data_IF_891781984796
#
_entry.id   IF_891781984796
#
_cell.length_a   1.000
_cell.length_b   1.000
_cell.length_c   1.000
_cell.angle_alpha   90.00
_cell.angle_beta   90.00
_cell.angle_gamma   90.00
#
_symmetry.space_group_name_H-M   'P 1'
#
loop_
_entity.id
_entity.type
_entity.pdbx_description
1 polymer ?
#
# COMPACT_ATOMS: atom_id res chain seq x y z
N UNK A 1 -27.37 22.60 -12.23
CA UNK A 1 -27.26 22.75 -10.07
C UNK A 1 -25.78 21.67 -9.90
N UNK A 2 -26.05 20.66 -10.03
CA UNK A 2 -25.21 19.29 -9.49
C UNK A 2 -23.52 19.97 -10.05
N UNK A 3 -23.26 20.82 -11.30
CA UNK A 3 -21.79 21.22 -11.64
C UNK A 3 -21.76 22.25 -10.35
N UNK A 4 -22.49 23.14 -10.27
CA UNK A 4 -22.17 24.06 -9.31
C UNK A 4 -22.11 23.97 -8.20
N UNK A 5 -22.67 23.09 -7.45
CA UNK A 5 -22.92 22.52 -6.06
C UNK A 5 -21.22 21.48 -5.78
N UNK A 6 -21.05 21.07 -7.23
CA UNK A 6 -19.41 20.11 -6.97
C UNK A 6 -17.83 21.23 -7.29
N UNK A 7 -18.46 22.21 -7.75
CA UNK A 7 -17.50 23.38 -8.18
C UNK A 7 -17.78 24.51 -6.31
N UNK A 8 -18.65 23.86 -5.32
CA UNK A 8 -18.54 24.53 -4.67
C UNK A 8 -18.01 23.69 -3.39
N UNK A 9 -18.29 22.65 -3.43
CA UNK A 9 -17.83 21.58 -2.71
C UNK A 9 -16.13 21.26 -2.67
N UNK A 10 -15.42 21.71 -3.96
CA UNK A 10 -13.87 21.78 -4.38
C UNK A 10 -13.64 23.04 -3.51
N UNK A 11 -14.19 24.07 -3.15
CA UNK A 11 -13.63 25.52 -2.75
C UNK A 11 -13.53 24.95 -0.89
N UNK A 12 -14.15 23.93 -0.52
CA UNK A 12 -14.21 23.76 0.85
C UNK A 12 -13.28 22.10 0.93
N UNK A 13 -12.56 22.04 0.03
CA UNK A 13 -11.14 20.54 0.11
C UNK A 13 -9.79 21.69 0.17
N UNK A 14 -9.32 21.04 0.83
CA UNK A 14 -7.89 21.42 1.12
C UNK A 14 -6.97 20.40 0.38
N UNK A 15 -6.46 20.72 -0.99
CA UNK A 15 -5.94 18.95 -1.71
C UNK A 15 -4.31 19.29 -1.35
N UNK A 16 -3.80 17.91 -0.90
CA UNK A 16 -2.08 18.31 -1.20
C UNK A 16 -1.60 18.74 -2.99
N UNK A 17 -0.51 19.60 -2.70
CA UNK A 17 0.04 20.20 -3.69
C UNK A 17 0.17 19.15 -5.56
N UNK A 18 -0.68 17.94 -5.51
CA UNK A 18 -0.27 17.52 -6.84
C UNK A 18 -1.58 16.88 -7.50
N UNK A 19 -2.59 17.55 -6.89
CA UNK A 19 -3.96 16.84 -7.32
C UNK A 19 -4.27 17.56 -8.87
N UNK A 20 -3.40 17.65 -9.71
CA UNK A 20 -3.82 18.54 -11.16
C UNK A 20 -5.44 17.64 -11.73
N UNK A 21 -5.27 16.88 -11.48
CA UNK A 21 -6.35 16.22 -12.08
C UNK A 21 -7.82 16.60 -11.49
N UNK A 22 -8.41 16.66 -10.11
CA UNK A 22 -9.35 16.81 -9.34
C UNK A 22 -9.77 18.68 -10.16
N UNK A 23 -8.65 19.35 -10.17
CA UNK A 23 -9.19 20.65 -11.09
C UNK A 23 -9.63 20.12 -12.50
N UNK A 24 -9.05 19.68 -13.46
CA UNK A 24 -9.93 18.87 -14.67
C UNK A 24 -11.13 18.71 -14.04
N UNK A 25 -11.94 17.71 -13.15
CA UNK A 25 -12.89 17.47 -12.78
C UNK A 25 -13.69 18.29 -12.45
N UNK A 26 -13.32 19.28 -11.12
CA UNK A 26 -14.16 20.32 -11.06
C UNK A 26 -14.58 21.00 -12.24
N UNK A 27 -14.06 21.24 -13.52
CA UNK A 27 -14.66 22.47 -14.43
C UNK A 27 -15.05 21.42 -15.87
N UNK A 28 -14.81 20.37 -15.70
CA UNK A 28 -15.23 19.55 -16.77
C UNK A 28 -16.31 17.89 -16.12
N UNK A 29 -16.65 18.24 -15.19
CA UNK A 29 -17.56 17.05 -14.54
C UNK A 29 -18.99 17.37 -15.79
N UNK A 30 -19.63 16.38 -16.54
CA UNK A 30 -20.44 16.09 -17.34
C UNK A 30 -19.76 15.80 -18.76
N UNK A 31 -17.90 15.93 -18.93
CA UNK A 31 -17.65 15.56 -19.92
C UNK A 31 -17.14 14.74 -19.85
N UNK A 32 -17.42 13.31 -20.87
CA UNK A 32 -17.18 12.08 -20.95
C UNK A 32 -15.15 12.44 -21.10
N UNK A 33 -14.99 12.94 -21.76
CA UNK A 33 -13.20 13.14 -22.14
C UNK A 33 -12.87 13.54 -21.08
N UNK A 34 -13.26 14.16 -20.03
CA UNK A 34 -12.57 14.39 -18.54
C UNK A 34 -13.05 13.30 -17.93
N UNK A 35 -14.20 12.83 -17.33
CA UNK A 35 -14.19 11.98 -16.36
C UNK A 35 -15.15 10.62 -17.37
N UNK A 36 -15.36 9.64 -17.65
CA UNK A 36 -16.25 8.23 -18.14
C UNK A 36 -17.16 8.49 -17.44
N UNK A 37 -18.28 8.24 -18.19
CA UNK A 37 -20.41 8.40 -18.01
C UNK A 37 -20.18 7.07 -16.74
N UNK A 38 -19.47 6.37 -16.53
CA UNK A 38 -19.49 5.23 -15.43
C UNK A 38 -19.26 5.53 -14.00
N UNK A 39 -18.02 6.63 -14.03
CA UNK A 39 -17.71 7.09 -12.85
C UNK A 39 -18.15 8.35 -12.65
N UNK A 40 -19.07 8.67 -13.46
CA UNK A 40 -19.83 10.02 -13.33
C UNK A 40 -21.26 9.84 -12.62
N UNK A 41 -21.79 7.98 -13.19
CA UNK A 41 -23.14 7.73 -13.12
C UNK A 41 -22.67 7.48 -11.43
N UNK A 42 -21.64 6.61 -11.06
CA UNK A 42 -21.52 6.13 -9.33
C UNK A 42 -21.01 7.12 -8.45
N UNK A 43 -20.34 8.67 -8.90
CA UNK A 43 -20.63 9.40 -8.28
C UNK A 43 -22.26 10.17 -8.12
N UNK A 44 -22.59 10.43 -8.84
CA UNK A 44 -24.28 10.43 -8.64
C UNK A 44 -24.98 9.97 -7.71
N UNK A 45 -24.77 8.11 -7.75
CA UNK A 45 -25.70 7.87 -7.23
C UNK A 45 -24.78 7.79 -5.91
N UNK A 46 -23.69 7.83 -5.13
CA UNK A 46 -23.06 7.68 -4.50
C UNK A 46 -23.53 9.10 -3.74
N UNK A 47 -23.90 10.36 -4.54
CA UNK A 47 -24.76 11.79 -3.95
C UNK A 47 -25.71 11.63 -3.30
N UNK A 48 -26.79 10.66 -4.45
CA UNK A 48 -28.02 10.78 -4.02
C UNK A 48 -28.47 9.66 -2.25
N UNK A 49 -27.17 8.80 -2.51
CA UNK A 49 -27.48 8.15 -1.05
C UNK A 49 -26.70 9.03 0.23
N UNK A 50 -25.96 9.49 -0.04
CA UNK A 50 -25.47 10.89 1.05
C UNK A 50 -26.87 11.70 1.60
N UNK A 51 -27.04 12.62 0.50
CA UNK A 51 -28.18 13.56 0.60
C UNK A 51 -29.55 12.74 1.31
N UNK A 52 -29.83 11.80 1.07
CA UNK A 52 -30.58 10.70 1.39
C UNK A 52 -30.58 10.09 3.38
N UNK A 53 -29.02 10.07 3.03
CA UNK A 53 -28.85 9.90 4.67
C UNK A 53 -28.87 10.99 5.70
N UNK A 54 -28.64 12.55 4.85
CA UNK A 54 -28.49 13.48 5.72
C UNK A 54 -29.64 14.26 6.07
N UNK A 55 -30.54 13.55 5.08
CA UNK A 55 -31.85 14.40 5.43
C UNK A 55 -32.86 13.16 6.17
N UNK A 56 -32.47 12.00 6.59
CA UNK A 56 -33.13 11.08 7.45
C UNK A 56 -34.10 10.59 7.45
N UNK A 57 -34.49 10.51 5.86
CA UNK A 57 -35.77 10.14 5.39
C UNK A 57 -36.99 11.43 5.03
N UNK A 58 -36.79 12.23 5.80
CA UNK A 58 -37.61 13.54 5.80
C UNK A 58 -37.33 14.35 4.26
N UNK A 59 -38.54 15.36 4.16
CA UNK A 59 -38.20 15.78 2.90
C UNK A 59 -37.78 16.85 3.57
N UNK A 60 -37.30 17.88 2.02
CA UNK A 60 -36.62 19.30 2.72
C UNK A 60 -37.91 20.18 3.44
N UNK A 61 -39.05 20.51 2.76
CA UNK A 61 -40.08 21.44 3.52
C UNK A 61 -40.09 20.52 5.00
N UNK A 62 -39.98 19.34 5.28
CA UNK A 62 -40.29 18.94 7.09
C UNK A 62 -38.49 19.51 7.58
N UNK A 63 -37.46 19.70 6.98
CA UNK A 63 -36.42 20.13 7.31
C UNK A 63 -36.35 21.38 7.35
N UNK A 64 -36.87 22.33 6.43
CA UNK A 64 -37.17 23.88 6.67
C UNK A 64 -38.10 23.94 7.73
N UNK A 65 -39.61 23.55 8.04
CA UNK A 65 -40.70 23.62 8.78
C UNK A 65 -40.13 23.46 10.21
N UNK A 66 -39.58 22.39 10.58
CA UNK A 66 -39.23 21.88 12.21
C UNK A 66 -37.91 22.57 12.74
N UNK A 67 -37.07 23.42 11.23
CA UNK A 67 -36.28 24.59 12.19
C UNK A 67 -34.53 23.72 12.15
N UNK A 68 -34.91 22.50 11.64
CA UNK A 68 -32.91 21.57 11.54
C UNK A 68 -32.66 22.08 11.25
N UNK A 69 -33.04 22.88 9.78
CA UNK A 69 -31.95 23.32 8.97
C UNK A 69 -30.74 24.06 9.25
N UNK A 70 -30.83 24.79 10.60
CA UNK A 70 -29.59 25.67 11.47
C UNK A 70 -28.66 24.59 11.31
N UNK A 71 -28.53 23.48 11.43
CA UNK A 71 -27.35 22.48 11.50
C UNK A 71 -26.69 21.49 10.34
N UNK A 72 -27.84 22.26 9.01
CA UNK A 72 -27.23 21.85 7.86
C UNK A 72 -26.81 23.06 6.94
N UNK A 73 -27.15 24.61 7.25
CA UNK A 73 -26.13 25.66 7.38
C UNK A 73 -24.66 25.92 7.46
N UNK A 74 -23.51 26.02 6.21
CA UNK A 74 -22.62 25.72 6.31
C UNK A 74 -22.32 27.23 7.02
N UNK A 75 -22.77 28.38 6.96
CA UNK A 75 -22.90 29.62 7.56
C UNK A 75 -24.31 30.41 8.38
N UNK A 76 -23.95 31.04 9.27
CA UNK A 76 -24.98 31.51 9.91
C UNK A 76 -25.13 32.95 9.48
N UNK A 77 -26.31 33.62 8.45
CA UNK A 77 -25.93 34.95 8.22
C UNK A 77 -26.96 35.63 8.50
N UNK A 78 -27.27 36.55 9.37
CA UNK A 78 -28.59 37.03 9.86
C UNK A 78 -28.94 37.85 9.14
N UNK A 79 -29.32 37.66 8.31
CA UNK A 79 -30.61 38.03 6.74
C UNK A 79 -31.59 37.22 6.77
N UNK A 80 -33.05 37.75 7.06
CA UNK A 80 -34.10 37.48 6.62
C UNK A 80 -34.11 37.06 5.12
N UNK A 81 -34.40 35.78 4.60
CA UNK A 81 -34.39 35.54 2.88
C UNK A 81 -36.02 34.73 2.86
N UNK A 82 -36.69 35.05 1.82
CA UNK A 82 -37.57 34.60 1.54
C UNK A 82 -37.50 33.13 1.70
N UNK A 83 -38.98 32.63 1.15
CA UNK A 83 -38.88 31.00 1.36
C UNK A 83 -38.20 30.03 0.43
N UNK A 84 -38.07 30.61 -0.66
CA UNK A 84 -37.36 30.36 -1.61
C UNK A 84 -36.12 30.02 -1.72
N UNK A 85 -35.50 31.52 -1.36
CA UNK A 85 -34.28 31.61 -1.12
C UNK A 85 -33.41 30.83 0.03
N UNK A 86 -34.16 30.38 1.33
CA UNK A 86 -34.31 29.36 2.02
C UNK A 86 -34.20 28.12 1.59
N UNK A 87 -35.15 27.86 0.68
CA UNK A 87 -35.11 26.80 0.07
C UNK A 87 -33.89 26.21 -0.93
N UNK A 88 -33.82 26.69 -1.78
CA UNK A 88 -32.59 26.93 -2.63
C UNK A 88 -31.12 26.39 -1.91
N UNK A 89 -30.82 27.40 -0.64
CA UNK A 89 -29.62 27.16 0.01
C UNK A 89 -29.91 26.39 0.90
N UNK A 90 -30.76 25.48 1.12
CA UNK A 90 -31.05 24.56 2.21
C UNK A 90 -30.59 23.28 1.07
N UNK A 91 -31.27 23.24 0.14
CA UNK A 91 -31.14 22.18 -1.11
C UNK A 91 -29.42 22.39 -1.38
N UNK A 92 -29.09 23.39 -1.95
CA UNK A 92 -27.48 23.49 -2.01
C UNK A 92 -26.45 23.19 -0.98
N UNK A 93 -26.50 24.03 -0.11
CA UNK A 93 -25.87 23.09 1.26
C UNK A 93 -25.81 21.90 1.69
N UNK A 94 -26.98 21.21 1.38
CA UNK A 94 -26.83 19.60 0.94
C UNK A 94 -25.85 18.96 0.34
N UNK A 95 -26.22 19.63 -1.17
CA UNK A 95 -25.77 19.08 -2.25
C UNK A 95 -24.56 19.35 -1.62
N UNK A 96 -23.95 20.09 -2.24
CA UNK A 96 -22.42 20.70 -1.66
C UNK A 96 -21.67 19.48 -0.56
N UNK A 97 -22.61 19.45 0.58
CA UNK A 97 -22.06 18.73 1.80
C UNK A 97 -22.05 17.09 1.42
N UNK A 98 -22.93 16.46 0.57
CA UNK A 98 -23.08 15.72 -0.13
C UNK A 98 -21.73 14.91 -1.19
N UNK A 99 -21.74 15.97 -1.61
CA UNK A 99 -20.21 16.39 -2.71
C UNK A 99 -19.23 16.10 -2.01
N UNK A 100 -19.01 17.02 -1.04
CA UNK A 100 -17.55 16.69 -0.05
C UNK A 100 -17.12 15.46 0.35
N UNK A 101 -18.60 14.78 0.84
CA UNK A 101 -18.07 13.12 1.58
C UNK A 101 -17.90 12.46 0.20
N UNK A 102 -18.44 12.64 -1.23
CA UNK A 102 -17.97 11.67 -2.27
C UNK A 102 -16.81 11.64 -2.32
N UNK A 103 -16.74 13.04 -2.84
CA UNK A 103 -15.02 13.46 -3.27
C UNK A 103 -14.34 13.04 -2.24
N UNK A 104 -14.10 13.35 -0.88
CA UNK A 104 -13.31 12.53 0.02
C UNK A 104 -13.62 11.58 0.20
N UNK A 105 -14.26 10.28 0.06
CA UNK A 105 -14.33 9.03 0.14
C UNK A 105 -13.49 8.55 -1.30
N UNK A 106 -13.66 9.26 -2.58
CA UNK A 106 -12.89 8.31 -3.54
C UNK A 106 -11.83 9.50 -3.87
N UNK A 107 -11.33 9.96 -3.22
CA UNK A 107 -10.27 10.70 -3.43
C UNK A 107 -8.88 10.49 -2.27
N UNK A 108 -9.39 9.04 -0.95
CA UNK A 108 -8.44 8.98 -0.02
C UNK A 108 -7.05 8.30 -0.54
N UNK A 109 -5.64 8.64 -0.49
CA UNK A 109 -4.51 7.69 -1.38
C UNK A 109 -4.62 8.68 -3.03
N UNK A 110 -5.57 9.33 -3.26
CA UNK A 110 -5.59 9.50 -4.72
C UNK A 110 -5.95 8.60 -5.74
N UNK A 111 -7.04 7.91 -5.09
CA UNK A 111 -7.65 6.51 -6.15
C UNK A 111 -8.39 6.80 -7.03
N UNK A 112 -9.59 8.11 -7.03
CA UNK A 112 -9.47 8.51 -7.90
C UNK A 112 -9.05 8.91 -9.40
N UNK A 113 -7.94 9.39 -9.07
CA UNK A 113 -6.62 10.06 -9.65
C UNK A 113 -6.65 8.84 -10.58
N UNK A 114 -6.15 7.68 -9.75
CA UNK A 114 -5.22 6.66 -10.13
C UNK A 114 -5.91 5.88 -11.73
N UNK A 115 -7.45 5.90 -11.86
CA UNK A 115 -7.91 5.20 -12.48
C UNK A 115 -8.62 6.66 -13.53
N UNK A 116 -8.00 7.64 -13.83
CA UNK A 116 -8.36 8.30 -14.86
C UNK A 116 -7.03 8.61 -15.16
N UNK A 117 -5.87 8.65 -14.60
CA UNK A 117 -4.43 8.90 -15.25
C UNK A 117 -4.20 7.72 -15.99
N UNK A 118 -3.96 6.29 -15.21
CA UNK A 118 -3.94 5.40 -15.98
C UNK A 118 -4.84 4.30 -15.95
N UNK A 119 -5.56 4.32 -17.20
CA UNK A 119 -6.27 3.84 -17.85
C UNK A 119 -6.50 2.21 -18.25
N UNK A 120 -5.61 1.87 -17.62
CA UNK A 120 -5.51 -0.21 -17.70
C UNK A 120 -7.15 -0.62 -17.64
N UNK A 121 -7.26 -1.26 -18.59
CA UNK A 121 -9.26 -1.84 -18.46
C UNK A 121 -9.69 -2.14 -17.75
N UNK A 122 -9.14 -2.64 -16.78
CA UNK A 122 -9.60 -3.42 -15.43
C UNK A 122 -10.19 -2.34 -14.60
N UNK A 123 -9.04 -1.68 -14.18
CA UNK A 123 -8.55 -0.86 -13.12
C UNK A 123 -10.22 0.13 -12.89
N UNK A 124 -11.06 1.03 -14.26
CA UNK A 124 -12.08 1.58 -13.80
C UNK A 124 -13.13 0.85 -13.71
N UNK A 125 -13.40 -0.43 -13.68
CA UNK A 125 -14.30 -1.39 -13.70
C UNK A 125 -14.17 -1.97 -12.39
N UNK A 126 -12.76 -2.19 -11.57
CA UNK A 126 -12.58 -2.88 -10.34
C UNK A 126 -13.26 -1.48 -9.79
N UNK A 127 -12.78 -0.04 -10.03
CA UNK A 127 -12.74 1.12 -9.33
C UNK A 127 -14.69 1.33 -8.50
N UNK A 128 -15.41 1.47 -9.77
CA UNK A 128 -16.68 1.29 -10.06
C UNK A 128 -17.52 -0.12 -9.08
N UNK A 129 -17.11 -1.24 -8.91
CA UNK A 129 -17.68 -2.21 -8.80
C UNK A 129 -17.37 -1.86 -6.87
N UNK A 130 -15.85 -1.68 -6.64
CA UNK A 130 -15.71 -1.49 -5.30
C UNK A 130 -16.63 -0.23 -4.55
N UNK A 131 -16.68 0.72 -5.35
CA UNK A 131 -17.37 1.92 -4.88
C UNK A 131 -18.46 2.07 -5.05
N UNK A 132 -19.26 0.78 -6.21
CA UNK A 132 -20.49 1.00 -5.75
C UNK A 132 -21.21 0.43 -4.36
N UNK A 133 -20.28 -0.92 -3.89
CA UNK A 133 -20.22 -1.48 -2.44
C UNK A 133 -20.48 -0.09 -1.29
N UNK A 134 -21.44 0.15 -0.46
CA UNK A 134 -21.55 0.79 0.29
C UNK A 134 -20.91 0.27 1.67
N UNK A 135 -21.12 -0.92 1.73
CA UNK A 135 -20.54 -1.95 3.12
C UNK A 135 -18.58 -2.13 3.01
N UNK A 136 -18.45 -1.99 1.60
CA UNK A 136 -16.77 -1.90 1.40
C UNK A 136 -16.02 -0.43 1.53
N UNK A 137 -16.59 0.50 0.58
CA UNK A 137 -16.44 1.71 0.92
C UNK A 137 -17.43 2.59 1.58
N UNK A 138 -17.29 2.73 3.09
CA UNK A 138 -18.34 3.52 3.81
C UNK A 138 -18.20 5.11 3.63
N UNK A 139 -19.38 5.58 3.14
CA UNK A 139 -18.86 7.13 3.44
C UNK A 139 -18.73 7.79 4.42
N UNK A 140 -17.57 8.38 4.74
CA UNK A 140 -16.89 8.91 6.18
C UNK A 140 -18.73 9.27 6.79
N UNK A 141 -18.54 8.56 8.12
CA UNK A 141 -19.08 9.18 9.20
C UNK A 141 -18.90 10.81 9.50
N UNK A 142 -19.74 11.68 10.05
CA UNK A 142 -19.35 13.32 10.17
C UNK A 142 -18.27 13.14 11.06
N UNK A 143 -17.56 12.67 11.28
CA UNK A 143 -16.55 13.33 12.63
C UNK A 143 -15.13 14.26 12.04
N UNK A 144 -14.77 14.29 10.40
CA UNK A 144 -14.11 15.02 9.76
C UNK A 144 -13.97 16.50 10.51
N UNK A 145 -13.29 16.40 11.31
CA UNK A 145 -13.04 17.49 12.30
C UNK A 145 -12.80 18.99 11.34
N UNK A 146 -13.68 19.44 11.72
CA UNK A 146 -13.66 21.32 11.17
C UNK A 146 -12.36 21.87 12.04
N UNK A 147 -11.31 21.92 10.73
CA UNK A 147 -10.28 23.00 11.71
C UNK A 147 -10.81 24.08 12.00
N UNK A 148 -10.41 24.26 13.39
CA UNK A 148 -11.43 25.26 14.09
C UNK A 148 -10.64 26.92 13.62
N UNK A 149 -9.81 26.95 12.88
CA UNK A 149 -9.24 28.28 12.31
C UNK A 149 -9.55 28.52 10.80
N UNK A 150 -9.99 27.25 10.18
CA UNK A 150 -10.22 27.68 8.65
C UNK A 150 -11.35 27.08 7.41
N UNK A 151 -12.32 26.53 8.05
CA UNK A 151 -13.39 25.95 7.38
C UNK A 151 -13.05 24.80 6.21
N UNK A 152 -12.11 24.10 6.16
CA UNK A 152 -11.92 23.06 4.93
C UNK A 152 -11.73 21.96 5.68
N UNK A 153 -12.46 20.79 4.79
CA UNK A 153 -11.76 19.64 4.58
C UNK A 153 -10.38 19.09 4.09
N UNK A 154 -9.62 18.42 5.36
CA UNK A 154 -8.18 17.87 4.03
C UNK A 154 -9.02 16.84 3.71
N UNK A 155 -7.81 16.34 2.85
CA UNK A 155 -8.36 15.15 1.76
C UNK A 155 -6.97 14.40 2.92
N UNK A 156 -7.33 13.09 3.05
CA UNK A 156 -6.66 11.91 3.54
C UNK A 156 -5.53 11.43 2.35
N UNK A 157 -4.15 11.63 2.45
CA UNK A 157 -3.43 11.09 1.70
C UNK A 157 -2.02 10.93 2.48
N UNK A 158 -2.29 9.21 2.40
CA UNK A 158 -0.53 9.10 3.32
C UNK A 158 0.22 8.33 1.98
N UNK A 159 -0.27 8.09 0.75
CA UNK A 159 0.47 7.70 -0.36
C UNK A 159 -0.30 8.26 -1.37
N UNK A 160 0.17 8.37 -2.65
CA UNK A 160 -0.59 8.01 -3.89
C UNK A 160 -0.29 6.73 -4.59
N UNK A 161 -2.07 6.71 -4.82
CA UNK A 161 -1.80 5.34 -5.14
C UNK A 161 -1.95 4.58 -6.86
N UNK A 162 -1.67 3.51 -6.84
CA UNK A 162 -2.05 3.12 -8.25
C UNK A 162 -2.92 2.25 -8.96
N UNK A 163 -3.21 1.15 -7.81
CA UNK A 163 -4.20 0.15 -7.82
C UNK A 163 -5.68 1.34 -7.02
N UNK A 164 -7.04 1.12 -7.32
CA UNK A 164 -8.43 1.69 -6.85
C UNK A 164 -8.12 0.79 -5.33
N UNK A 165 -8.76 1.44 -4.33
CA UNK A 165 -8.90 1.41 -3.40
C UNK A 165 -8.04 -0.11 -2.56
N UNK A 166 -6.72 0.07 -2.93
CA UNK A 166 -5.75 -1.30 -2.08
C UNK A 166 -5.56 -0.93 -1.05
N UNK A 167 -6.09 -0.19 -0.08
CA UNK A 167 -5.36 0.17 0.69
C UNK A 167 -7.19 -1.12 1.84
N UNK A 168 -8.36 -0.44 1.04
CA UNK A 168 -9.68 -1.46 1.65
C UNK A 168 -9.59 -2.65 1.40
N UNK A 169 -9.32 -2.91 0.39
CA UNK A 169 -8.82 -4.01 0.10
C UNK A 169 -7.81 -4.82 0.84
N UNK A 170 -6.72 -4.36 1.69
CA UNK A 170 -5.77 -4.77 1.99
C UNK A 170 -6.33 -5.23 3.79
N UNK A 171 -6.98 -4.56 3.94
CA UNK A 171 -7.49 -4.23 5.63
C UNK A 171 -8.51 -5.33 5.85
N UNK A 172 -9.68 -5.14 4.51
CA UNK A 172 -10.39 -5.93 4.51
C UNK A 172 -10.05 -7.87 4.68
N UNK A 173 -8.81 -8.09 3.98
CA UNK A 173 -8.35 -9.16 3.49
C UNK A 173 -7.31 -9.66 4.95
N UNK A 174 -7.03 -9.09 5.56
CA UNK A 174 -6.16 -9.18 7.11
C UNK A 174 -7.43 -9.43 8.10
N UNK A 175 -9.10 -8.51 7.94
CA UNK A 175 -10.04 -9.22 8.97
C UNK A 175 -10.11 -10.49 8.13
N UNK A 176 -10.66 -11.19 7.17
CA UNK A 176 -10.85 -12.14 6.70
C UNK A 176 -9.77 -13.34 7.30
N UNK A 177 -8.18 -12.80 6.81
CA UNK A 177 -7.39 -13.82 7.14
C UNK A 177 -7.22 -14.11 9.19
N UNK A 178 -7.66 -12.97 9.98
CA UNK A 178 -7.52 -13.45 10.99
C UNK A 178 -8.75 -14.26 11.40
N UNK A 179 -10.17 -13.67 10.88
CA UNK A 179 -11.55 -14.41 11.32
C UNK A 179 -11.17 -15.78 10.31
N UNK A 180 -10.63 -16.31 9.73
CA UNK A 180 -10.79 -17.46 8.80
C UNK A 180 -9.80 -18.78 9.48
N UNK A 181 -9.47 -18.55 10.52
CA UNK A 181 -9.18 -19.78 11.67
C UNK A 181 -9.90 -20.29 12.39
N UNK A 182 -11.34 -19.65 11.98
CA UNK A 182 -12.66 -20.42 12.60
C UNK A 182 -13.51 -21.07 11.17
N UNK A 183 -13.12 -21.20 10.00
CA UNK A 183 -13.42 -21.54 9.03
C UNK A 183 -12.93 -23.13 8.49
N UNK A 184 -12.34 -23.81 9.31
CA UNK A 184 -11.69 -24.76 9.21
C UNK A 184 -12.99 -25.60 9.14
N UNK A 185 -13.41 -26.88 8.42
CA UNK A 185 -14.44 -27.74 8.47
C UNK A 185 -13.81 -28.99 8.57
N UNK A 186 -13.77 -30.06 8.76
CA UNK A 186 -13.32 -31.41 8.89
C UNK A 186 -12.99 -31.49 7.27
N UNK A 187 -14.26 -30.88 6.42
CA UNK A 187 -14.14 -31.08 4.66
C UNK A 187 -13.41 -30.48 3.80
N UNK A 188 -12.08 -29.71 4.64
CA UNK A 188 -11.13 -28.98 3.60
C UNK A 188 -9.94 -29.94 3.63
N UNK A 189 -9.42 -30.65 4.63
CA UNK A 189 -8.63 -31.95 4.26
C UNK A 189 -7.86 -32.27 3.56
N UNK A 190 -8.45 -32.13 2.55
CA UNK A 190 -8.10 -32.57 0.79
C UNK A 190 -7.17 -31.60 0.91
N UNK A 191 -7.13 -30.07 0.93
CA UNK A 191 -6.37 -29.22 0.95
C UNK A 191 -5.34 -29.42 1.33
N UNK A 192 -4.78 -29.58 2.45
CA UNK A 192 -4.15 -29.79 3.38
C UNK A 192 -3.55 -31.16 2.81
N UNK A 193 -3.95 -32.55 2.68
CA UNK A 193 -3.53 -33.67 1.74
C UNK A 193 -2.90 -33.19 0.29
N UNK A 194 -3.36 -32.41 -0.58
CA UNK A 194 -3.26 -31.98 -1.98
C UNK A 194 -1.66 -31.54 -1.74
N UNK A 195 -1.77 -29.97 -0.54
CA UNK A 195 -0.82 -29.59 -0.59
C UNK A 195 0.55 -30.25 -0.48
N UNK A 196 0.20 -30.86 1.41
CA UNK A 196 1.23 -32.27 1.08
C UNK A 196 1.74 -32.78 1.04
N UNK A 197 0.92 -33.41 -0.39
CA UNK A 197 1.46 -34.30 -1.47
C UNK A 197 2.07 -33.35 -2.48
N UNK A 198 1.96 -32.31 -2.66
CA UNK A 198 3.11 -31.91 -3.41
C UNK A 198 3.93 -31.43 -3.16
N UNK A 199 4.47 -31.57 -1.61
CA UNK A 199 5.35 -30.86 -1.29
C UNK A 199 6.47 -32.23 -0.58
N UNK A 200 6.38 -33.64 -1.60
CA UNK A 200 6.79 -34.79 -0.83
C UNK A 200 8.50 -35.04 -0.90
N UNK A 201 8.85 -33.89 -1.75
CA UNK A 201 10.62 -33.96 -2.03
C UNK A 201 11.10 -32.44 -1.85
N UNK A 202 11.80 -32.80 -0.40
CA UNK A 202 12.96 -31.49 0.17
C UNK A 202 12.32 -30.87 1.04
N UNK A 203 13.53 -30.12 1.68
CA UNK A 203 13.38 -29.58 3.72
C UNK A 203 12.63 -28.04 2.86
N UNK A 204 11.31 -27.99 3.18
CA UNK A 204 10.40 -26.78 2.74
C UNK A 204 10.31 -26.34 4.16
N UNK A 205 10.24 -24.96 3.68
CA UNK A 205 9.84 -23.96 5.87
C UNK A 205 8.59 -24.39 5.63
N UNK A 206 8.36 -24.54 6.80
CA UNK A 206 6.52 -25.07 7.17
C UNK A 206 6.11 -23.56 6.82
N UNK A 207 6.63 -22.46 6.97
CA UNK A 207 5.84 -21.42 6.77
C UNK A 207 5.80 -21.11 5.08
N UNK A 208 6.64 -21.82 4.13
CA UNK A 208 5.79 -21.87 2.73
C UNK A 208 4.82 -22.90 2.90
N UNK A 209 4.35 -23.52 3.63
CA UNK A 209 3.00 -24.72 3.37
C UNK A 209 2.16 -23.79 4.07
N UNK A 210 2.44 -22.84 5.02
CA UNK A 210 0.94 -22.34 5.96
C UNK A 210 0.61 -21.20 4.48
N UNK A 211 1.50 -20.13 3.90
CA UNK A 211 1.34 -19.16 3.06
C UNK A 211 0.26 -20.01 2.26
N UNK A 212 0.84 -21.26 0.91
CA UNK A 212 -0.27 -21.82 0.11
C UNK A 212 -1.19 -22.12 0.91
N UNK A 213 -1.62 -22.74 1.96
CA UNK A 213 -3.11 -23.17 2.29
C UNK A 213 -3.99 -21.61 2.71
N UNK A 214 -3.05 -20.64 3.20
CA UNK A 214 -3.40 -19.23 3.38
C UNK A 214 -3.97 -18.51 2.26
N UNK A 215 -3.33 -18.83 1.14
CA UNK A 215 -3.70 -18.27 -0.62
C UNK A 215 -5.06 -19.21 -0.87
N UNK A 216 -4.76 -20.50 -0.73
CA UNK A 216 -6.05 -21.17 -1.12
C UNK A 216 -7.36 -20.92 -1.07
N UNK A 217 -7.49 -20.74 0.94
CA UNK A 217 -8.59 -20.02 1.92
C UNK A 217 -9.19 -18.53 1.81
N UNK A 218 -7.65 -17.78 1.26
CA UNK A 218 -8.62 -16.42 0.72
C UNK A 218 -9.01 -16.62 -1.02
N UNK A 219 -8.65 -17.07 -1.98
CA UNK A 219 -9.11 -17.24 -3.34
C UNK A 219 -10.47 -18.18 -3.13
N UNK A 220 -10.87 -19.00 -1.76
CA UNK A 220 -11.94 -19.34 -1.90
C UNK A 220 -12.92 -18.35 -0.95
N UNK A 221 -12.31 -17.44 0.04
CA UNK A 221 -13.48 -16.41 0.91
C UNK A 221 -13.63 -15.30 -0.67
N UNK A 222 -12.88 -14.98 -1.68
CA UNK A 222 -12.80 -14.07 -2.88
C UNK A 222 -14.21 -14.69 -3.45
N UNK A 223 -14.32 -15.88 -3.55
CA UNK A 223 -15.21 -16.27 -4.36
C UNK A 223 -16.54 -16.47 -4.03
N UNK A 224 -16.44 -16.55 -2.50
CA UNK A 224 -17.79 -16.11 -1.98
C UNK A 224 -18.36 -14.92 -1.94
N UNK A 225 -17.47 -13.64 -1.98
CA UNK A 225 -18.08 -12.40 -1.46
C UNK A 225 -18.00 -11.98 -2.85
N UNK A 226 -18.79 -12.33 -3.80
CA UNK A 226 -19.40 -11.71 -5.17
C UNK A 226 -18.32 -10.95 -5.79
N UNK A 227 -18.89 -10.12 -6.59
CA UNK A 227 -18.68 -9.96 -8.06
C UNK A 227 -17.33 -8.75 -7.74
N UNK A 228 -17.12 -7.98 -7.08
CA UNK A 228 -16.58 -7.08 -6.58
C UNK A 228 -15.01 -7.93 -6.38
N UNK A 229 -14.45 -9.14 -5.67
CA UNK A 229 -13.49 -9.70 -5.17
C UNK A 229 -13.43 -10.50 -6.42
N UNK A 230 -14.14 -11.03 -7.19
CA UNK A 230 -13.92 -11.99 -8.47
C UNK A 230 -13.04 -11.40 -9.43
N UNK A 231 -13.05 -10.08 -9.57
CA UNK A 231 -12.59 -9.36 -10.66
C UNK A 231 -11.17 -8.94 -10.16
N UNK A 232 -10.81 -9.03 -8.96
CA UNK A 232 -9.34 -9.45 -8.58
C UNK A 232 -8.66 -10.33 -8.77
N UNK A 233 -9.20 -11.58 -8.92
CA UNK A 233 -8.72 -12.74 -9.73
C UNK A 233 -8.14 -12.65 -11.37
N UNK A 234 -8.99 -11.75 -11.61
CA UNK A 234 -8.24 -11.25 -13.40
C UNK A 234 -6.78 -10.51 -13.68
N UNK A 235 -6.65 -10.18 -11.80
CA UNK A 235 -5.59 -8.77 -12.61
C UNK A 235 -4.10 -9.55 -12.39
N UNK A 236 -3.60 -8.86 -13.40
CA UNK A 236 -2.32 -9.33 -14.18
C UNK A 236 -1.39 -8.55 -13.02
N UNK A 237 0.19 -8.99 -14.01
CA UNK A 237 1.52 -8.93 -12.95
C UNK A 237 1.85 -7.55 -12.89
N UNK A 238 1.72 -7.08 -13.55
CA UNK A 238 1.86 -5.48 -13.66
C UNK A 238 0.44 -4.46 -12.67
N UNK A 239 -0.54 -5.24 -12.65
CA UNK A 239 -1.93 -4.49 -12.06
C UNK A 239 -1.55 -5.16 -9.99
N UNK A 240 -1.24 -6.51 -9.95
CA UNK A 240 -0.67 -6.76 -8.89
C UNK A 240 1.05 -6.09 -8.22
N UNK A 241 1.43 -5.54 -9.24
CA UNK A 241 2.72 -4.37 -8.83
C UNK A 241 2.33 -3.21 -8.31
N UNK A 242 1.24 -3.16 -9.11
CA UNK A 242 0.42 -1.49 -8.69
C UNK A 242 0.05 -1.64 -7.16
N UNK A 243 -0.97 -2.51 -6.93
CA UNK A 243 -1.37 -3.25 -5.60
C UNK A 243 -0.44 -3.68 -4.85
N UNK A 244 1.01 -4.19 -4.93
CA UNK A 244 1.84 -4.15 -3.95
C UNK A 244 2.48 -2.85 -3.50
N UNK A 245 2.90 -1.93 -4.44
CA UNK A 245 3.25 -0.72 -4.20
C UNK A 245 2.34 -0.27 -3.08
N UNK A 246 1.04 -0.26 -3.77
CA UNK A 246 0.16 0.39 -2.56
C UNK A 246 -0.04 -0.14 -1.20
N UNK A 247 0.09 -1.22 -1.08
CA UNK A 247 0.01 -1.87 0.37
C UNK A 247 1.58 -1.93 0.71
N UNK A 248 3.04 -1.65 0.62
CA UNK A 248 4.15 -1.15 1.21
C UNK A 248 4.12 0.36 1.43
N UNK A 249 3.29 0.69 0.49
CA UNK A 249 3.21 2.47 0.50
C UNK A 249 2.39 2.60 2.05
N UNK A 250 1.33 1.83 2.00
CA UNK A 250 0.19 2.10 3.12
C UNK A 250 0.73 1.42 4.42
N UNK A 251 1.57 0.23 4.39
CA UNK A 251 1.93 -0.29 6.13
C UNK A 251 3.04 0.69 6.09
N UNK A 252 4.14 0.80 5.45
CA UNK A 252 5.01 1.33 5.67
C UNK A 252 4.99 2.82 5.29
N UNK A 253 4.20 4.03 5.41
CA UNK A 253 4.02 5.21 4.97
C UNK A 253 4.66 6.27 6.33
N UNK A 254 5.16 5.44 7.30
CA UNK A 254 6.01 6.30 7.98
C UNK A 254 7.99 6.42 7.61
N UNK A 255 7.85 5.25 7.20
CA UNK A 255 9.54 4.71 6.12
C UNK A 255 9.46 5.58 5.01
N UNK A 256 8.67 5.46 4.55
CA UNK A 256 8.43 6.20 3.06
C UNK A 256 7.70 7.54 2.24
N UNK A 257 8.81 8.19 2.03
CA UNK A 257 8.22 9.22 1.61
C UNK A 257 7.03 9.61 0.57
N UNK A 258 5.84 10.43 0.64
CA UNK A 258 4.82 10.67 -0.29
C UNK A 258 4.88 10.97 -1.29
N UNK A 259 6.80 11.43 -1.83
CA UNK A 259 7.28 11.88 -2.95
C UNK A 259 7.36 10.84 -4.33
N UNK A 260 6.69 10.96 -5.01
CA UNK A 260 6.56 10.04 -6.59
C UNK A 260 7.88 9.41 -6.91
N UNK A 261 9.40 9.88 -6.59
CA UNK A 261 10.40 9.71 -7.23
C UNK A 261 11.24 8.34 -5.92
N UNK A 262 10.30 7.98 -5.42
CA UNK A 262 10.62 6.95 -4.12
C UNK A 262 10.63 6.12 -5.21
N UNK A 263 12.28 5.00 -4.68
CA UNK A 263 12.46 3.49 -5.93
C UNK A 263 12.23 3.26 -4.90
N UNK A 264 12.27 2.87 -3.38
CA UNK A 264 11.92 2.40 -2.17
C UNK A 264 11.15 1.10 -2.57
N UNK A 265 9.33 1.17 -2.83
CA UNK A 265 8.43 0.90 -3.34
C UNK A 265 8.70 0.13 -4.29
N UNK A 266 9.14 0.41 -5.41
CA UNK A 266 9.78 -0.62 -6.48
C UNK A 266 10.53 -1.48 -6.50
N UNK A 267 11.74 -1.54 -5.27
CA UNK A 267 12.30 -2.37 -4.68
C UNK A 267 11.64 -3.71 -4.24
N UNK A 268 11.24 -2.83 -2.81
CA UNK A 268 10.36 -3.89 -2.08
C UNK A 268 9.50 -4.58 -2.63
N UNK A 269 8.88 -4.29 -3.60
CA UNK A 269 7.45 -5.16 -4.57
C UNK A 269 8.41 -6.28 -5.18
N UNK A 270 9.49 -5.68 -5.73
CA UNK A 270 10.65 -7.05 -6.36
C UNK A 270 11.00 -8.20 -5.14
N UNK A 271 11.45 -7.51 -3.90
CA UNK A 271 11.80 -8.58 -3.09
C UNK A 271 10.74 -9.51 -2.72
N UNK A 272 9.13 -8.80 -2.55
CA UNK A 272 7.65 -9.71 -2.31
C UNK A 272 7.93 -10.27 -3.57
N UNK A 273 7.67 -9.65 -5.02
CA UNK A 273 7.49 -10.86 -5.96
C UNK A 273 8.89 -12.19 -5.79
N UNK A 274 10.27 -11.82 -5.50
CA UNK A 274 10.98 -12.87 -5.61
C UNK A 274 10.14 -13.99 -3.76
N UNK A 275 10.24 -13.62 -2.94
CA UNK A 275 9.36 -14.20 -1.92
C UNK A 275 8.16 -15.18 -2.63
N UNK A 276 7.36 -14.34 -3.01
CA UNK A 276 6.40 -15.24 -4.20
C UNK A 276 6.87 -16.34 -5.02
N UNK A 277 8.10 -15.67 -5.79
CA UNK A 277 8.27 -17.13 -6.60
C UNK A 277 9.29 -17.79 -5.99
N UNK A 278 9.58 -17.93 -4.45
CA UNK A 278 9.91 -19.21 -3.95
C UNK A 278 9.19 -19.57 -3.60
N UNK A 279 8.08 -19.34 -2.93
CA UNK A 279 7.12 -20.13 -2.41
C UNK A 279 6.32 -21.02 -3.09
N UNK A 280 6.06 -20.52 -4.94
CA UNK A 280 5.31 -21.18 -5.87
C UNK A 280 5.97 -21.83 -6.94
N UNK A 281 7.40 -21.90 -6.89
CA UNK A 281 8.31 -22.59 -7.34
C UNK A 281 7.75 -23.52 -8.28
N UNK A 282 7.04 -24.50 -7.18
CA UNK A 282 6.96 -26.04 -7.35
C UNK A 282 5.41 -26.18 -7.93
N UNK A 283 4.59 -24.95 -8.04
CA UNK A 283 2.96 -24.63 -8.58
C UNK A 283 3.16 -23.89 -10.12
N UNK A 284 2.34 -24.33 -10.59
CA UNK A 284 1.67 -23.90 -11.88
C UNK A 284 1.31 -22.13 -11.50
N UNK A 285 1.09 -21.63 -10.32
CA UNK A 285 0.59 -20.41 -9.76
C UNK A 285 1.53 -19.35 -10.28
N UNK A 286 1.05 -18.52 -10.39
CA UNK A 286 1.07 -16.85 -10.75
C UNK A 286 1.48 -15.86 -9.52
N UNK A 287 1.92 -14.58 -9.52
CA UNK A 287 1.48 -13.96 -8.56
C UNK A 287 0.22 -13.36 -9.13
N UNK A 288 -0.86 -13.10 -7.30
CA UNK A 288 -1.85 -12.49 -7.79
C UNK A 288 -1.89 -12.37 -6.00
N UNK A 289 -3.14 -11.40 -6.37
CA UNK A 289 -3.32 -10.22 -4.91
C UNK A 289 -3.62 -11.69 -3.66
N UNK A 290 -4.07 -12.42 -3.61
CA UNK A 290 -3.87 -13.59 -2.67
C UNK A 290 -2.52 -13.98 -2.13
N UNK A 291 -1.87 -14.19 -2.92
CA UNK A 291 -0.52 -14.84 -2.21
C UNK A 291 0.43 -13.31 -1.81
N UNK A 292 0.53 -12.01 -2.40
CA UNK A 292 0.66 -11.09 -1.96
C UNK A 292 0.26 -10.49 -0.57
N UNK A 293 -0.76 -10.67 -0.22
CA UNK A 293 -1.72 -10.65 1.35
C UNK A 293 -1.11 -11.66 2.01
N UNK A 294 -0.86 -13.03 1.57
CA UNK A 294 -0.50 -13.87 2.39
C UNK A 294 1.61 -14.04 2.76
N UNK A 295 1.58 -13.26 1.84
CA UNK A 295 2.90 -13.10 1.66
C UNK A 295 2.96 -11.53 2.94
N UNK A 296 2.62 -10.90 2.55
CA UNK A 296 2.53 -9.76 4.04
C UNK A 296 2.39 -10.47 5.25
N UNK A 297 1.14 -11.10 5.07
CA UNK A 297 0.72 -11.86 6.48
C UNK A 297 1.47 -12.56 7.42
N UNK A 298 2.56 -13.38 6.65
CA UNK A 298 3.42 -14.06 7.36
C UNK A 298 4.81 -13.66 7.30
N UNK A 299 4.89 -12.73 6.80
CA UNK A 299 6.41 -12.14 6.18
C UNK A 299 6.50 -10.40 5.97
N UNK A 300 5.57 -9.67 6.77
CA UNK A 300 5.52 -8.71 7.32
C UNK A 300 7.34 -7.91 7.62
N UNK A 301 7.56 -9.20 8.75
CA UNK A 301 9.08 -8.50 9.52
C UNK A 301 10.31 -8.73 8.59
N UNK A 302 9.91 -9.68 7.50
CA UNK A 302 10.86 -9.40 6.54
C UNK A 302 10.75 -8.71 5.27
N UNK A 303 9.86 -8.03 5.02
CA UNK A 303 9.56 -7.42 4.12
C UNK A 303 10.06 -5.95 5.08
N UNK A 304 9.50 -5.47 6.49
CA UNK A 304 9.83 -4.38 7.20
C UNK A 304 11.25 -4.54 7.18
N UNK A 305 12.23 -5.33 7.10
CA UNK A 305 13.43 -5.03 7.44
C UNK A 305 14.69 -4.62 5.89
N UNK A 306 13.71 -5.16 5.09
CA UNK A 306 14.18 -4.44 3.81
C UNK A 306 13.89 -3.15 3.23
N UNK A 307 12.66 -2.88 3.82
CA UNK A 307 12.14 -1.22 3.92
C UNK A 307 13.32 -0.72 4.60
N UNK A 308 13.66 -1.13 6.15
CA UNK A 308 14.76 -0.22 6.82
C UNK A 308 16.27 -0.52 5.85
N UNK A 309 16.74 -1.81 5.77
CA UNK A 309 17.82 -1.52 4.90
C UNK A 309 17.78 -0.51 3.67
N UNK A 310 16.94 -0.60 3.26
CA UNK A 310 17.00 0.53 1.74
C UNK A 310 16.75 1.94 2.64
N UNK A 311 15.82 2.15 3.75
CA UNK A 311 15.93 3.56 4.42
C UNK A 311 17.37 4.09 4.26
N UNK A 312 18.11 3.03 5.25
CA UNK A 312 19.59 3.54 5.42
C UNK A 312 20.53 3.63 4.08
N UNK A 313 19.81 3.51 3.36
CA UNK A 313 20.87 2.98 1.69
C UNK A 313 20.68 4.04 0.93
N UNK A 314 21.28 5.18 1.28
CA UNK A 314 21.37 6.42 0.76
C UNK A 314 21.27 6.44 -1.25
N UNK A 315 22.41 5.69 -1.44
CA UNK A 315 23.07 5.09 -3.15
C UNK A 315 22.14 4.91 -3.87
N UNK A 316 21.97 5.60 -4.73
CA UNK A 316 20.99 5.74 -6.00
C UNK A 316 21.58 4.63 -6.86
N UNK A 317 23.14 4.52 -7.23
CA UNK A 317 23.76 3.66 -7.83
C UNK A 317 23.38 1.98 -7.24
N UNK A 318 23.14 1.58 -6.17
CA UNK A 318 23.43 0.96 -5.46
C UNK A 318 21.50 -0.14 -5.56
N UNK A 319 20.45 1.37 -5.07
CA UNK A 319 19.42 0.68 -5.60
C UNK A 319 18.89 0.63 -6.90
N UNK A 320 19.48 0.80 -7.95
CA UNK A 320 19.69 0.75 -9.39
C UNK A 320 20.00 -0.39 -9.92
N UNK A 321 21.09 -0.75 -8.97
CA UNK A 321 21.54 -2.12 -9.13
C UNK A 321 20.76 -3.23 -8.82
N UNK A 322 20.16 -3.03 -7.63
CA UNK A 322 19.12 -4.14 -7.20
C UNK A 322 18.00 -4.29 -8.00
N UNK A 323 17.41 -3.10 -8.18
CA UNK A 323 15.87 -3.25 -9.53
C UNK A 323 16.67 -4.30 -10.59
N UNK A 324 17.85 -3.82 -11.29
CA UNK A 324 18.55 -4.99 -12.67
C UNK A 324 18.20 -6.13 -11.75
N UNK A 325 18.47 -6.53 -10.69
CA UNK A 325 19.23 -7.65 -10.57
C UNK A 325 17.66 -8.82 -10.64
N UNK A 326 16.35 -8.20 -10.41
CA UNK A 326 14.82 -8.81 -10.53
C UNK A 326 14.36 -8.85 -12.36
N UNK A 327 15.35 -8.46 -13.05
CA UNK A 327 14.98 -8.91 -14.42
C UNK A 327 16.01 -9.61 -15.24
N UNK A 328 17.07 -9.96 -14.44
CA UNK A 328 17.75 -11.03 -14.86
C UNK A 328 17.05 -12.88 -14.54
N UNK A 329 17.61 -13.48 -15.44
CA UNK A 329 17.15 -14.88 -15.39
C UNK A 329 17.89 -15.73 -14.24
N UNK A 330 17.49 -15.28 -13.19
CA UNK A 330 18.15 -16.46 -11.79
C UNK A 330 17.16 -17.28 -11.51
N UNK A 331 17.16 -18.08 -10.38
CA UNK A 331 16.17 -18.88 -9.57
C UNK A 331 15.67 -17.32 -8.60
N UNK A 332 14.63 -17.39 -8.32
CA UNK A 332 13.63 -15.91 -7.10
C UNK A 332 14.80 -15.79 -6.13
N UNK A 333 15.31 -17.59 -5.42
CA UNK A 333 16.08 -17.56 -4.29
C UNK A 333 17.66 -16.92 -4.50
N UNK A 334 18.00 -17.01 -5.49
CA UNK A 334 19.74 -16.88 -6.11
C UNK A 334 19.54 -15.38 -6.35
N UNK A 335 18.28 -14.73 -6.94
CA UNK A 335 18.00 -13.69 -7.10
C UNK A 335 17.97 -12.53 -5.57
N UNK A 336 16.99 -13.14 -4.58
CA UNK A 336 17.36 -12.85 -3.86
C UNK A 336 18.69 -12.49 -2.53
N UNK A 337 19.02 -13.53 -2.50
CA UNK A 337 20.27 -13.73 -2.16
C UNK A 337 20.83 -12.72 -2.61
N UNK A 338 21.45 -12.54 -3.78
CA UNK A 338 22.23 -11.45 -4.63
C UNK A 338 21.64 -9.83 -3.99
N UNK A 339 20.38 -9.76 -4.02
CA UNK A 339 19.93 -8.17 -3.83
C UNK A 339 20.44 -8.11 -2.61
N UNK A 340 20.36 -9.38 -1.45
CA UNK A 340 20.21 -9.02 -0.08
C UNK A 340 22.72 -8.44 0.34
N UNK A 341 23.25 -9.58 -0.50
CA UNK A 341 24.06 -9.49 -0.80
C UNK A 341 24.62 -7.66 -1.35
N UNK A 342 24.40 -7.22 -2.21
CA UNK A 342 24.71 -5.69 -2.75
C UNK A 342 24.15 -4.94 -1.72
N UNK A 343 22.96 -5.18 -1.09
CA UNK A 343 22.42 -4.64 0.40
C UNK A 343 24.02 -4.50 1.04
N UNK A 344 24.27 -5.45 1.90
CA UNK A 344 24.57 -5.56 2.87
C UNK A 344 26.12 -5.03 2.38
N UNK A 345 26.95 -4.88 1.24
CA UNK A 345 28.19 -4.79 1.06
C UNK A 345 28.49 -2.91 0.76
N UNK A 346 27.24 -2.56 0.63
CA UNK A 346 26.97 -0.86 0.67
C UNK A 346 27.30 -0.52 2.59
N UNK A 347 27.19 -1.31 3.31
CA UNK A 347 27.47 -1.23 4.73
C UNK A 347 28.38 -1.60 4.94
N UNK A 348 29.07 -2.23 4.41
CA UNK A 348 30.89 -2.88 4.50
C UNK A 348 31.82 -1.79 3.82
N UNK A 349 31.46 -1.76 2.70
CA UNK A 349 32.92 -0.63 1.75
C UNK A 349 32.18 0.65 1.20
N UNK A 350 31.25 1.63 0.78
CA UNK A 350 31.38 2.40 0.66
C UNK A 350 31.53 3.80 0.95
N UNK A 351 31.91 4.04 0.43
CA UNK A 351 32.80 5.87 0.76
C UNK A 351 32.22 6.88 1.17
N UNK A 352 31.53 6.66 0.84
CA UNK A 352 30.22 8.28 1.18
C UNK A 352 30.82 7.62 3.03
N UNK A 353 30.53 6.89 3.90
CA UNK A 353 31.25 6.58 4.91
C UNK A 353 32.21 7.58 6.00
N UNK A 354 32.96 8.17 4.71
CA UNK A 354 34.17 8.88 5.71
C UNK A 354 33.60 10.36 6.37
N UNK A 355 32.30 10.67 5.31
CA UNK A 355 31.81 11.77 5.72
C UNK A 355 30.68 11.72 7.05
N UNK A 356 30.51 11.15 7.35
CA UNK A 356 29.19 11.02 8.32
C UNK A 356 29.69 9.65 9.37
N UNK A 357 30.71 9.85 10.09
CA UNK A 357 31.42 9.50 10.91
C UNK A 357 31.04 9.04 11.92
N UNK A 358 30.25 9.65 12.56
CA UNK A 358 29.05 9.83 13.74
C UNK A 358 27.99 9.20 14.24
N UNK A 359 27.38 9.18 12.20
CA UNK A 359 26.01 8.38 12.56
C UNK A 359 26.51 6.89 11.79
N UNK A 360 27.48 6.75 11.50
CA UNK A 360 27.84 5.29 10.99
C UNK A 360 27.61 4.34 11.89
N UNK A 361 28.40 4.07 13.26
CA UNK A 361 28.21 2.93 13.51
C UNK A 361 26.78 2.76 14.26
N UNK A 362 25.79 3.48 14.55
CA UNK A 362 24.67 3.56 14.50
C UNK A 362 23.74 3.25 13.42
N UNK A 363 23.86 3.44 11.89
CA UNK A 363 23.54 3.20 10.92
C UNK A 363 24.03 1.99 10.36
N UNK A 364 25.21 1.03 11.23
CA UNK A 364 26.24 -0.46 10.90
C UNK A 364 25.20 -1.35 11.94
N UNK A 365 24.71 -1.00 12.73
CA UNK A 365 24.22 -1.44 13.52
C UNK A 365 22.72 -1.85 13.34
N UNK A 366 21.84 -0.57 13.00
CA UNK A 366 20.58 -0.90 12.57
C UNK A 366 20.52 -2.22 11.47
N UNK A 367 21.73 -1.79 10.22
CA UNK A 367 21.87 -2.63 9.15
C UNK A 367 22.09 -4.30 9.88
N UNK A 368 23.57 -4.39 10.48
CA UNK A 368 23.08 -5.56 11.05
C UNK A 368 21.30 -6.32 11.90
N UNK A 369 20.84 -5.72 12.67
CA UNK A 369 19.55 -5.85 13.12
C UNK A 369 18.72 -6.25 12.41
N UNK A 370 18.34 -5.71 11.24
CA UNK A 370 17.72 -6.10 10.08
C UNK A 370 18.04 -7.19 9.21
N UNK A 371 19.57 -7.27 9.11
CA UNK A 371 19.75 -8.28 8.10
C UNK A 371 20.42 -9.78 9.12
N UNK A 372 19.97 -9.73 10.54
CA UNK A 372 19.73 -10.78 11.04
C UNK A 372 18.62 -12.05 11.01
N UNK A 373 17.28 -10.53 10.54
CA UNK A 373 16.07 -11.37 10.21
C UNK A 373 15.81 -12.10 8.77
N UNK A 374 16.47 -10.89 7.68
CA UNK A 374 16.81 -11.52 6.54
C UNK A 374 17.70 -13.09 5.88
N UNK A 375 18.78 -13.23 7.06
CA UNK A 375 19.43 -13.97 7.05
C UNK A 375 18.95 -15.24 7.74
N UNK A 376 17.71 -15.22 8.78
CA UNK A 376 17.31 -16.51 9.39
C UNK A 376 16.23 -17.06 8.15
N UNK A 377 15.44 -16.04 7.73
CA UNK A 377 14.57 -16.14 6.92
C UNK A 377 15.14 -16.83 5.15
N UNK A 378 16.92 -16.55 5.00
CA UNK A 378 17.66 -17.18 4.30
C UNK A 378 17.95 -18.68 4.71
N UNK A 379 18.01 -18.59 5.71
CA UNK A 379 19.13 -19.62 6.23
C UNK A 379 18.26 -20.67 6.23
N UNK A 380 16.99 -20.73 6.55
CA UNK A 380 15.92 -21.95 6.26
C UNK A 380 15.38 -22.48 4.97
N UNK A 381 15.87 -21.76 3.85
CA UNK A 381 15.86 -22.28 2.64
C UNK A 381 17.11 -22.31 1.73
N UNK A 382 18.10 -22.24 2.09
CA UNK A 382 19.46 -22.06 1.69
C UNK A 382 20.58 -22.04 2.03
N UNK A 383 20.49 -22.61 3.23
CA UNK A 383 21.98 -22.75 3.97
C UNK A 383 23.14 -23.25 2.88
N UNK A 384 23.01 -24.53 2.30
CA UNK A 384 24.14 -24.98 1.55
C UNK A 384 24.42 -24.45 0.42
N UNK A 385 23.11 -22.78 0.04
CA UNK A 385 23.92 -22.51 -1.29
C UNK A 385 25.34 -21.45 -1.30
N UNK A 386 25.85 -21.88 -2.37
CA UNK A 386 27.65 -21.19 -2.40
C UNK A 386 26.87 -19.17 -2.52
N UNK A 387 25.90 -19.53 -3.28
CA UNK A 387 25.62 -17.32 -2.58
C UNK A 387 25.20 -17.06 -1.72
N UNK A 388 24.57 -18.02 -0.65
CA UNK A 388 24.42 -17.80 0.57
C UNK A 388 25.31 -17.37 1.31
N UNK A 389 26.63 -18.37 0.97
CA UNK A 389 28.07 -18.26 1.90
C UNK A 389 28.41 -17.28 1.81
N UNK A 390 28.65 -16.85 0.58
CA UNK A 390 29.27 -15.92 -0.02
C UNK A 390 28.40 -14.58 0.58
N UNK A 391 26.93 -14.40 0.75
CA UNK A 391 26.17 -13.13 1.74
C UNK A 391 26.22 -13.31 3.11
N UNK A 392 26.80 -14.25 4.04
CA UNK A 392 26.75 -14.79 4.59
C UNK A 392 28.40 -14.07 5.57
N UNK A 393 28.95 -14.53 4.78
CA UNK A 393 30.85 -13.71 4.74
C UNK A 393 30.61 -12.28 5.12
N UNK A 394 30.09 -11.38 4.20
CA UNK A 394 29.73 -9.86 4.04
C UNK A 394 28.79 -9.40 5.23
N UNK A 395 28.28 -10.41 5.69
CA UNK A 395 27.29 -10.44 6.78
C UNK A 395 28.11 -10.25 8.56
N UNK A 396 28.75 -11.24 8.43
CA UNK A 396 29.92 -11.98 9.92
C UNK A 396 30.67 -10.90 9.29
N UNK A 397 31.67 -10.20 8.02
CA UNK A 397 32.33 -8.89 8.57
C UNK A 397 32.17 -7.60 9.06
N UNK A 398 30.51 -7.89 8.88
CA UNK A 398 29.83 -6.71 9.28
C UNK A 398 29.51 -6.41 10.58
N UNK A 399 29.13 -7.74 11.09
CA UNK A 399 29.38 -7.99 12.89
C UNK A 399 30.57 -7.41 13.27
N UNK A 400 31.61 -7.74 13.25
CA UNK A 400 32.92 -7.65 13.16
C UNK A 400 33.10 -6.11 13.66
N UNK A 401 32.85 -5.38 12.36
CA UNK A 401 32.86 -4.21 11.79
C UNK A 401 32.20 -2.76 13.14
N UNK A 402 30.80 -4.25 13.65
CA UNK A 402 30.78 -2.87 14.60
C UNK A 402 31.32 -3.53 15.90
N UNK A 403 31.48 -4.68 16.50
CA UNK A 403 32.36 -4.82 17.66
C UNK A 403 33.27 -4.18 17.31
N UNK A 404 34.52 -4.28 16.71
CA UNK A 404 35.41 -3.37 16.59
C UNK A 404 34.95 -1.95 16.65
N UNK A 405 33.92 -1.29 16.72
CA UNK A 405 33.56 0.09 16.93
C UNK A 405 33.20 0.43 18.07
N UNK A 406 32.32 -0.88 18.78
CA UNK A 406 32.02 -0.92 20.22
C UNK A 406 32.81 -1.20 21.41
N UNK A 407 34.10 -1.60 21.18
CA UNK A 407 35.42 -2.19 21.78
C UNK A 407 36.62 -1.14 21.44
N UNK A 408 36.55 -0.04 20.19
CA UNK A 408 37.70 1.00 20.41
C UNK A 408 36.81 1.75 20.62
N UNK A 409 35.82 2.28 20.76
CA UNK A 409 35.28 3.38 21.04
C UNK A 409 36.07 5.04 21.89
N UNK A 410 37.06 4.46 22.07
CA UNK A 410 38.21 5.32 22.44
C UNK A 410 39.51 5.05 21.60
N UNK A 411 39.82 5.91 20.97
CA UNK A 411 41.03 5.59 19.90
C UNK A 411 41.42 4.52 18.76
N UNK A 412 41.42 4.60 17.89
CA UNK A 412 42.16 4.63 17.31
C UNK A 412 42.09 5.16 15.24
N UNK A 413 42.18 6.18 14.65
CA UNK A 413 42.25 5.57 13.15
C UNK A 413 43.25 5.43 12.81
N UNK A 414 42.75 3.93 12.09
CA UNK A 414 44.27 3.40 11.30
C UNK A 414 43.22 2.89 9.90
N UNK A 415 43.64 4.01 9.29
CA UNK A 415 44.07 3.99 7.52
C UNK A 415 45.30 2.64 7.55
N UNK A 416 44.44 1.33 7.09
CA UNK A 416 45.04 0.61 5.82
C UNK A 416 44.58 -0.39 5.08
N UNK A 417 44.61 -0.05 4.01
CA UNK A 417 44.76 -1.23 2.75
C UNK A 417 45.29 -2.62 2.78
N UNK A 418 44.56 -3.45 2.35
CA UNK A 418 44.97 -5.30 2.64
C UNK A 418 45.68 -5.06 1.28
N UNK A 419 46.94 -5.40 1.92
CA UNK A 419 47.80 -6.32 0.71
C UNK A 419 48.95 -6.83 1.48
N UNK A 420 48.59 -8.41 2.00
CA UNK A 420 49.51 -9.68 2.07
C UNK A 420 49.60 -9.56 3.74
N UNK A 421 49.61 -10.71 3.97
CA UNK A 421 50.69 -11.55 4.52
C UNK A 421 49.95 -13.20 4.77
N UNK A 422 50.55 -13.16 3.43
CA UNK A 422 50.68 -15.51 3.68
C UNK A 422 52.23 -15.32 3.89
N UNK A 423 52.55 -16.60 4.54
CA UNK A 423 53.34 -17.65 4.81
C UNK A 423 53.87 -17.40 6.21
N UNK A 424 53.90 -17.77 7.66
CA UNK A 424 54.46 -18.52 7.63
C UNK A 424 53.97 -20.22 8.54
#
# INVERSE_FOLDING_TARGET
MLKKNLQRAFYYLKFPSFHKVLLKIKHGFGDVRVLPNTIQNLMKQRLKQEVNKMTGGHTICEILEKGLYKKLQLHKNGHQYSFIQNYENTVDSLITKGWIQVILSLNENGYLEAVIVNPKKSLPTIFVESASNASFLPLSTHENILDKNLHFFKLKVLYRAQFPFSWNYHIWFITQTRGSYLWWKDTDNWIHRHIIGLNTHKNKAIVDEEILITVYCVKKIMHFNGKLFSLLKGCDEEECAMYTKDVIRGIFHRYIPIQANDDVPDIVKGIVFLIGGIVIEQTSMKINIPLIEAIFYYLEDVIENYIQLLSLCDDQEIRSSIKQLFTIKYSPLIQMIKATSKLSSYFLWHPSQMNDIDNMPHKISLACDALQIIANFLCARCSEEKEYQDFLSVYRQLQIKILDSNTFGQSIVIQTHPTRILLQ
#
